data_IF_528322966051
#
_entry.id   IF_528322966051
#
_cell.length_a   1.000
_cell.length_b   1.000
_cell.length_c   1.000
_cell.angle_alpha   90.00
_cell.angle_beta   90.00
_cell.angle_gamma   90.00
#
_symmetry.space_group_name_H-M   'P 1'
#
loop_
_entity.id
_entity.type
_entity.pdbx_description
1 polymer ?
#
# COMPACT_ATOMS: atom_id res chain seq x y z
N UNK A 1 12.50 13.45 25.62
CA UNK A 1 13.02 11.85 25.88
C UNK A 1 11.62 11.35 26.88
N UNK A 2 11.14 10.12 27.13
CA UNK A 2 10.67 9.63 28.57
C UNK A 2 11.55 10.26 29.79
N UNK A 3 10.14 10.08 30.39
CA UNK A 3 10.78 10.93 32.13
C UNK A 3 10.67 9.87 33.21
N UNK A 4 11.29 9.35 34.13
CA UNK A 4 10.67 8.60 34.79
C UNK A 4 11.01 9.15 36.45
N UNK A 5 10.55 9.08 37.78
CA UNK A 5 10.84 9.55 38.99
C UNK A 5 9.88 8.28 39.75
N UNK A 6 10.43 8.67 41.03
CA UNK A 6 10.02 7.71 42.46
C UNK A 6 9.41 9.32 43.21
N UNK A 7 8.50 8.43 43.51
CA UNK A 7 7.48 9.93 44.55
C UNK A 7 7.18 8.87 45.85
N UNK A 8 7.16 9.41 47.00
CA UNK A 8 6.99 8.75 48.80
C UNK A 8 5.21 8.77 48.05
N UNK A 9 4.53 8.26 49.60
CA UNK A 9 3.26 7.58 50.02
C UNK A 9 2.68 9.57 49.82
N UNK A 10 2.83 10.31 49.72
CA UNK A 10 2.74 12.03 50.27
C UNK A 10 2.81 13.08 48.80
N UNK A 11 3.20 11.59 48.10
CA UNK A 11 3.28 12.17 46.07
C UNK A 11 4.37 13.23 46.33
N UNK A 12 5.12 13.45 47.05
CA UNK A 12 6.56 14.43 46.75
C UNK A 12 7.57 13.58 46.36
N UNK A 13 7.67 14.00 45.38
CA UNK A 13 9.02 13.48 44.34
C UNK A 13 10.29 13.47 44.97
N UNK A 14 10.44 11.89 44.82
CA UNK A 14 12.32 11.69 45.69
C UNK A 14 13.29 11.99 44.68
N UNK A 15 13.46 11.66 43.12
CA UNK A 15 13.62 11.11 42.44
C UNK A 15 13.01 11.21 41.13
N UNK A 16 13.85 11.95 39.76
CA UNK A 16 13.22 11.89 38.77
C UNK A 16 14.72 12.18 37.63
N UNK A 17 14.29 11.32 36.43
CA UNK A 17 15.21 11.15 35.81
C UNK A 17 14.51 11.68 34.22
N UNK A 18 15.28 12.80 33.45
CA UNK A 18 16.65 13.43 33.82
C UNK A 18 15.81 14.61 34.79
N UNK A 19 16.95 14.48 35.57
CA UNK A 19 17.20 15.45 37.20
C UNK A 19 16.80 17.08 36.11
N UNK A 20 15.66 17.67 37.22
CA UNK A 20 15.68 19.15 36.93
C UNK A 20 15.79 19.85 38.15
N UNK A 21 16.37 21.02 38.11
CA UNK A 21 16.78 21.26 40.09
C UNK A 21 14.84 21.71 40.30
N UNK A 22 15.14 21.91 41.60
CA UNK A 22 13.62 22.49 42.30
C UNK A 22 12.35 21.14 42.17
N UNK A 23 12.73 20.03 41.30
CA UNK A 23 11.50 18.85 41.46
C UNK A 23 11.69 18.26 42.77
N UNK A 24 12.97 17.59 42.78
CA UNK A 24 13.17 16.64 44.10
C UNK A 24 12.26 17.44 45.21
N UNK A 25 11.84 16.84 46.28
CA UNK A 25 11.45 17.60 47.89
C UNK A 25 10.16 18.09 47.34
N UNK A 26 9.39 18.38 46.02
CA UNK A 26 8.14 18.91 45.74
C UNK A 26 7.46 18.03 45.72
N UNK A 27 6.33 18.49 45.72
CA UNK A 27 4.62 17.80 45.07
C UNK A 27 4.65 17.16 43.61
N UNK A 28 4.33 16.07 43.27
CA UNK A 28 4.25 16.22 41.84
C UNK A 28 2.98 16.83 41.58
N UNK A 29 2.87 16.65 39.68
CA UNK A 29 2.80 17.78 39.03
C UNK A 29 0.97 17.24 38.87
N UNK A 30 0.13 18.06 39.39
CA UNK A 30 -1.04 17.69 39.18
C UNK A 30 -1.50 17.08 37.82
N UNK A 31 -0.98 17.90 37.08
CA UNK A 31 -1.54 18.02 35.45
C UNK A 31 -0.96 16.71 34.83
N UNK A 32 0.09 15.83 35.52
CA UNK A 32 0.12 14.48 35.03
C UNK A 32 -0.78 13.07 35.17
N UNK A 33 -1.90 14.04 35.68
CA UNK A 33 -3.25 12.78 36.48
C UNK A 33 -4.27 13.38 35.99
N UNK A 34 -4.87 13.73 34.98
CA UNK A 34 -5.75 14.83 34.18
C UNK A 34 -6.93 13.28 34.00
N UNK A 35 -7.13 12.70 33.46
CA UNK A 35 -7.60 11.74 32.88
C UNK A 35 -7.09 9.89 33.62
N UNK A 36 -7.77 9.03 34.04
CA UNK A 36 -8.07 8.35 34.35
C UNK A 36 -8.06 7.18 32.84
N UNK A 37 -7.39 6.33 32.73
CA UNK A 37 -7.40 5.61 31.29
C UNK A 37 -8.27 3.94 31.97
N UNK A 38 -8.68 3.56 31.02
CA UNK A 38 -9.44 2.13 31.79
C UNK A 38 -8.18 1.03 32.27
N UNK A 39 -7.43 1.39 32.29
CA UNK A 39 -5.70 0.24 32.42
C UNK A 39 -5.89 1.13 34.15
N UNK A 40 -5.35 0.10 34.96
CA UNK A 40 -5.10 0.62 36.44
C UNK A 40 -3.63 1.37 36.59
N UNK A 41 -3.42 2.15 37.04
CA UNK A 41 -2.12 2.65 37.23
C UNK A 41 -1.75 3.68 35.73
N UNK A 42 -2.43 3.67 34.76
CA UNK A 42 -2.06 4.25 33.64
C UNK A 42 -3.46 5.54 33.52
N UNK A 43 -2.24 7.04 33.55
CA UNK A 43 -3.37 8.28 33.63
C UNK A 43 -3.01 8.75 32.11
N UNK A 44 -3.48 9.74 31.35
CA UNK A 44 -3.16 10.73 30.68
C UNK A 44 -3.19 12.27 31.45
N UNK A 45 -2.40 13.00 30.93
CA UNK A 45 -2.40 14.15 31.52
C UNK A 45 -1.37 14.91 30.38
N UNK A 46 -0.61 16.09 31.41
CA UNK A 46 0.14 17.15 30.43
C UNK A 46 1.50 17.13 31.36
N UNK A 47 2.60 17.29 30.80
CA UNK A 47 3.94 17.46 31.31
C UNK A 47 3.99 18.87 31.74
N UNK A 48 4.76 19.56 32.29
CA UNK A 48 5.70 21.23 32.79
C UNK A 48 5.68 22.48 30.96
N UNK A 49 5.78 21.71 29.96
CA UNK A 49 5.50 21.97 29.05
C UNK A 49 4.26 21.86 28.42
N UNK A 50 3.02 21.66 28.92
CA UNK A 50 1.76 21.63 28.50
C UNK A 50 1.65 20.43 27.64
N UNK A 51 2.30 19.85 26.92
CA UNK A 51 2.79 18.75 25.93
C UNK A 51 1.77 17.13 26.71
N UNK A 52 0.92 16.64 25.68
CA UNK A 52 0.57 15.53 25.66
C UNK A 52 1.48 14.46 26.42
N UNK A 53 1.26 13.99 27.35
CA UNK A 53 2.13 12.76 28.16
C UNK A 53 1.06 11.60 28.89
N UNK A 54 1.47 10.54 28.65
CA UNK A 54 1.03 9.03 29.47
C UNK A 54 1.79 8.86 30.00
N UNK A 55 1.06 8.84 31.71
CA UNK A 55 2.03 8.35 32.73
C UNK A 55 1.75 6.85 33.21
N UNK A 56 2.88 6.19 33.69
CA UNK A 56 2.10 4.67 33.95
C UNK A 56 2.52 4.80 35.36
N UNK A 57 2.13 4.32 36.31
CA UNK A 57 2.53 4.21 37.62
C UNK A 57 2.66 2.93 37.95
N UNK A 58 3.21 2.27 39.17
CA UNK A 58 3.65 1.29 39.94
C UNK A 58 3.34 1.65 41.69
N UNK A 59 2.45 1.24 42.15
CA UNK A 59 2.55 1.53 43.82
C UNK A 59 3.27 0.22 44.18
N UNK A 60 4.18 0.46 45.09
CA UNK A 60 4.67 -0.29 46.10
C UNK A 60 4.01 -1.02 47.58
N UNK A 61 3.71 -1.88 47.82
CA UNK A 61 2.57 -2.38 48.93
C UNK A 61 3.44 -2.18 49.99
N UNK A 62 4.55 -2.30 50.28
CA UNK A 62 5.50 -2.16 51.26
C UNK A 62 6.19 -1.10 52.02
N UNK A 63 6.32 0.03 51.08
CA UNK A 63 6.78 0.86 51.60
C UNK A 63 5.51 2.06 51.20
N UNK A 64 4.65 2.05 50.20
CA UNK A 64 3.68 2.82 49.95
C UNK A 64 4.65 3.98 48.63
N UNK A 65 5.66 3.47 48.28
CA UNK A 65 6.33 4.39 47.11
C UNK A 65 5.66 4.26 45.84
N UNK A 66 5.80 5.39 44.77
CA UNK A 66 5.03 5.08 43.50
C UNK A 66 6.16 5.51 43.06
N UNK A 67 6.68 4.72 41.83
CA UNK A 67 7.27 4.74 40.72
C UNK A 67 6.75 5.06 39.59
N UNK A 68 6.41 6.21 39.19
CA UNK A 68 6.01 6.79 37.95
C UNK A 68 6.77 7.02 36.47
N UNK A 69 6.09 6.84 35.06
CA UNK A 69 7.35 7.06 33.99
C UNK A 69 5.86 8.02 33.10
N UNK A 70 6.66 8.85 32.76
CA UNK A 70 6.13 9.98 31.55
C UNK A 70 6.55 9.73 30.51
N UNK A 71 5.38 9.28 29.35
CA UNK A 71 6.33 8.85 27.99
C UNK A 71 5.50 10.07 26.77
N UNK A 72 5.99 11.32 26.31
CA UNK A 72 5.24 11.58 25.53
C UNK A 72 4.59 11.33 24.66
N UNK A 73 3.46 11.50 24.39
CA UNK A 73 2.85 10.96 23.20
C UNK A 73 3.05 11.51 21.38
N UNK A 74 3.82 12.75 21.63
CA UNK A 74 4.70 12.86 20.66
C UNK A 74 5.72 11.93 19.85
N UNK A 75 6.40 11.06 21.03
CA UNK A 75 7.68 10.24 20.29
C UNK A 75 7.21 8.90 19.97
N UNK A 76 5.74 8.41 20.14
CA UNK A 76 5.36 7.39 19.58
C UNK A 76 4.18 7.75 18.79
N UNK A 77 3.78 8.91 18.99
CA UNK A 77 2.94 9.39 17.63
C UNK A 77 3.74 9.02 15.87
N UNK A 78 4.74 10.31 16.02
CA UNK A 78 5.74 10.95 15.19
C UNK A 78 6.41 9.62 14.63
N UNK A 79 6.76 8.08 14.89
CA UNK A 79 7.41 7.24 14.93
C UNK A 79 6.35 6.63 13.75
N UNK A 80 5.47 6.29 14.21
CA UNK A 80 3.83 5.65 13.79
C UNK A 80 3.32 6.17 12.48
N UNK A 81 3.18 7.33 12.46
CA UNK A 81 2.58 8.36 11.13
C UNK A 81 3.65 8.01 10.51
N UNK A 82 5.06 7.72 10.57
CA UNK A 82 5.94 8.10 9.07
C UNK A 82 6.31 6.54 8.65
N UNK A 83 5.68 5.47 9.61
CA UNK A 83 5.42 4.22 8.93
C UNK A 83 4.22 3.92 8.19
N UNK A 84 3.19 4.66 8.25
CA UNK A 84 1.63 4.71 8.27
C UNK A 84 1.72 5.46 6.24
N UNK A 85 2.53 6.37 6.38
CA UNK A 85 3.26 7.26 4.80
C UNK A 85 3.85 6.40 4.38
N UNK A 86 4.24 5.73 4.68
CA UNK A 86 5.62 5.15 3.96
C UNK A 86 5.00 3.41 3.74
N UNK A 87 4.39 2.97 3.88
CA UNK A 87 3.37 1.74 3.98
C UNK A 87 2.09 2.05 3.02
N UNK A 88 1.70 3.33 3.38
CA UNK A 88 0.78 3.92 2.24
C UNK A 88 1.14 4.24 1.11
N UNK A 89 2.33 4.74 0.86
CA UNK A 89 2.51 5.32 -0.45
C UNK A 89 2.76 3.80 -1.30
N UNK A 90 3.66 2.70 -0.59
CA UNK A 90 4.41 1.50 -1.27
C UNK A 90 2.85 0.80 -1.47
N UNK A 91 2.01 0.78 -0.73
CA UNK A 91 0.48 0.24 -1.16
C UNK A 91 0.06 0.67 -2.27
N UNK A 92 -0.27 2.04 -2.39
CA UNK A 92 -0.32 3.05 -3.98
C UNK A 92 0.51 2.22 -5.03
N UNK A 93 1.51 2.49 -4.47
CA UNK A 93 2.84 2.14 -6.11
C UNK A 93 2.73 0.76 -6.08
N UNK A 94 2.33 0.08 -5.52
CA UNK A 94 2.07 -1.24 -5.97
C UNK A 94 0.80 -1.33 -6.72
N UNK A 95 -0.22 -0.80 -6.27
CA UNK A 95 -1.91 -0.73 -6.94
C UNK A 95 -1.61 0.11 -8.16
N UNK A 96 -0.69 1.04 -8.56
CA UNK A 96 -0.13 1.57 -9.43
C UNK A 96 0.03 0.86 -10.73
N UNK A 97 1.33 0.10 -10.30
CA UNK A 97 2.28 -0.87 -11.21
C UNK A 97 1.12 -2.18 -11.40
N UNK A 98 0.34 -2.42 -10.59
CA UNK A 98 -0.46 -3.25 -10.92
C UNK A 98 -1.42 -3.36 -12.29
N UNK A 99 -2.29 -1.60 -12.15
CA UNK A 99 -3.09 -2.06 -12.54
C UNK A 99 -2.52 -1.52 -13.99
N UNK A 100 -1.20 -0.51 -14.60
CA UNK A 100 -0.52 -0.30 -15.36
C UNK A 100 -0.35 -1.42 -16.15
N UNK A 101 0.19 -2.47 -15.53
CA UNK A 101 0.13 -3.08 -15.69
C UNK A 101 -0.81 -4.78 -16.45
N UNK A 102 -1.86 -4.57 -15.78
CA UNK A 102 -2.73 -5.26 -16.15
C UNK A 102 -3.34 -4.30 -17.52
N UNK A 103 -3.80 -2.71 -17.55
CA UNK A 103 -4.20 -2.65 -18.51
C UNK A 103 -3.26 -2.65 -19.95
N UNK A 104 -1.98 -2.29 -19.61
CA UNK A 104 -1.14 -3.02 -20.96
C UNK A 104 -1.09 -4.19 -20.98
N UNK A 105 -1.35 -5.45 -20.11
CA UNK A 105 -1.26 -6.64 -20.70
C UNK A 105 -2.79 -7.09 -21.47
N UNK A 106 -4.09 -6.33 -21.16
CA UNK A 106 -5.17 -6.63 -21.91
C UNK A 106 -5.21 -5.20 -23.19
N UNK A 107 -4.85 -4.25 -23.44
CA UNK A 107 -4.37 -3.65 -24.70
C UNK A 107 -3.66 -4.18 -25.43
N UNK A 108 -2.64 -5.30 -25.26
CA UNK A 108 -1.28 -5.76 -25.51
C UNK A 108 -2.21 -7.31 -26.57
N UNK A 109 -3.07 -7.66 -25.44
CA UNK A 109 -3.94 -9.22 -26.11
C UNK A 109 -5.37 -8.83 -26.52
N UNK A 110 -6.14 -8.18 -26.42
CA UNK A 110 -7.60 -8.24 -26.34
C UNK A 110 -7.48 -7.08 -27.84
N UNK A 111 -6.82 -6.08 -28.03
CA UNK A 111 -7.18 -5.29 -29.06
C UNK A 111 -6.66 -6.18 -30.41
N UNK A 112 -5.33 -6.78 -30.53
CA UNK A 112 -4.86 -7.28 -31.22
C UNK A 112 -5.84 -8.53 -32.09
N UNK A 113 -6.39 -9.43 -31.08
CA UNK A 113 -7.47 -10.35 -30.71
C UNK A 113 -8.81 -9.94 -31.67
N UNK A 114 -9.19 -8.69 -30.90
CA UNK A 114 -10.84 -8.21 -31.81
C UNK A 114 -10.64 -7.80 -33.18
N UNK A 115 -9.75 -7.34 -33.28
CA UNK A 115 -8.88 -6.86 -35.06
C UNK A 115 -8.82 -7.85 -35.84
N UNK A 116 -8.75 -9.56 -35.48
CA UNK A 116 -8.42 -10.39 -35.91
C UNK A 116 -9.72 -11.09 -35.85
N UNK A 117 -10.40 -10.93 -34.72
CA UNK A 117 -11.50 -11.70 -34.99
C UNK A 117 -12.55 -10.64 -36.14
N UNK A 118 -12.63 -9.26 -36.11
CA UNK A 118 -13.02 -8.39 -37.10
C UNK A 118 -12.96 -9.10 -38.50
N UNK A 119 -12.19 -9.57 -38.63
CA UNK A 119 -11.23 -9.81 -40.30
C UNK A 119 -11.76 -11.19 -40.82
N UNK A 120 -12.47 -12.40 -39.85
CA UNK A 120 -13.01 -13.11 -40.25
C UNK A 120 -13.75 -13.17 -41.06
N UNK A 121 -15.17 -12.15 -41.22
CA UNK A 121 -16.17 -11.88 -42.28
C UNK A 121 -15.20 -11.59 -43.83
N UNK A 122 -13.97 -10.99 -43.59
CA UNK A 122 -13.72 -10.50 -45.05
C UNK A 122 -12.73 -11.67 -45.16
N UNK A 123 -11.97 -12.58 -44.58
CA UNK A 123 -12.08 -14.12 -45.35
C UNK A 123 -12.85 -14.74 -45.50
N UNK A 124 -14.14 -14.83 -45.07
CA UNK A 124 -15.20 -15.43 -45.29
C UNK A 124 -16.05 -15.47 -46.39
N UNK A 125 -15.60 -13.76 -47.29
CA UNK A 125 -16.26 -13.33 -48.50
C UNK A 125 -15.12 -13.32 -49.66
N UNK A 126 -13.29 -14.10 -49.34
CA UNK A 126 -12.24 -14.35 -50.57
C UNK A 126 -11.08 -12.86 -50.25
N UNK A 127 -12.09 -12.39 -49.58
CA UNK A 127 -11.03 -10.69 -49.77
C UNK A 127 -9.87 -10.55 -48.87
N UNK A 128 -8.70 -10.75 -49.65
CA UNK A 128 -7.58 -10.03 -49.41
C UNK A 128 -7.21 -9.30 -47.63
N UNK A 129 -6.80 -10.02 -46.64
CA UNK A 129 -6.35 -9.58 -45.33
C UNK A 129 -5.29 -8.82 -45.42
N UNK A 130 -5.36 -8.04 -45.25
CA UNK A 130 -3.81 -6.92 -44.57
C UNK A 130 -2.86 -7.19 -43.62
N UNK A 131 -2.35 -7.22 -43.66
CA UNK A 131 -0.93 -7.83 -42.80
C UNK A 131 -1.19 -7.16 -41.27
N UNK A 132 -1.38 -8.04 -40.48
CA UNK A 132 -1.73 -7.40 -39.33
C UNK A 132 -0.48 -7.44 -37.90
N UNK A 133 0.00 -6.71 -37.96
CA UNK A 133 1.37 -6.48 -37.35
C UNK A 133 1.29 -6.25 -36.30
N UNK A 134 1.50 -7.05 -35.45
CA UNK A 134 1.39 -7.65 -34.26
C UNK A 134 2.47 -7.41 -33.07
N UNK A 135 2.58 -6.98 -32.15
CA UNK A 135 4.02 -7.08 -31.06
C UNK A 135 4.09 -8.57 -30.44
N UNK A 136 3.20 -9.18 -30.60
CA UNK A 136 3.04 -10.81 -30.29
C UNK A 136 3.38 -11.56 -31.06
N UNK A 137 4.62 -12.25 -30.90
CA UNK A 137 5.13 -13.34 -31.62
C UNK A 137 4.32 -14.25 -32.26
N UNK A 138 3.35 -15.36 -31.08
CA UNK A 138 2.30 -15.80 -31.32
C UNK A 138 0.99 -15.45 -32.85
N UNK A 139 0.36 -14.31 -32.28
CA UNK A 139 -0.08 -13.33 -33.34
C UNK A 139 0.45 -13.08 -34.43
N UNK A 140 1.22 -12.71 -34.64
CA UNK A 140 1.72 -12.54 -36.22
C UNK A 140 1.97 -14.23 -36.61
N UNK A 141 2.26 -15.03 -36.41
CA UNK A 141 2.58 -16.19 -36.77
C UNK A 141 1.02 -16.58 -37.06
N UNK A 142 0.21 -16.45 -36.60
CA UNK A 142 -1.34 -16.76 -37.13
C UNK A 142 -1.21 -15.66 -37.54
N UNK A 143 -0.89 -14.70 -38.18
CA UNK A 143 -1.74 -13.76 -39.25
C UNK A 143 -1.42 -14.43 -40.38
N UNK A 144 0.51 -14.43 -40.17
CA UNK A 144 1.08 -15.49 -41.38
C UNK A 144 0.25 -16.10 -42.06
N UNK A 145 0.11 -17.73 -41.28
CA UNK A 145 -0.38 -18.79 -42.00
C UNK A 145 -2.10 -18.31 -42.05
N UNK A 146 -2.96 -17.59 -41.36
CA UNK A 146 -4.21 -17.20 -42.30
C UNK A 146 -4.01 -16.28 -43.73
N UNK A 147 -3.26 -15.65 -43.60
CA UNK A 147 -2.39 -14.48 -44.99
C UNK A 147 -2.43 -15.94 -46.13
N UNK A 148 -1.57 -16.62 -45.51
CA UNK A 148 -0.82 -17.91 -46.96
C UNK A 148 -2.02 -18.79 -46.88
N UNK A 149 -2.75 -19.25 -46.26
CA UNK A 149 -3.63 -20.11 -46.72
C UNK A 149 -5.07 -19.23 -47.11
N UNK A 150 -5.33 -18.07 -47.45
CA UNK A 150 -5.96 -16.97 -47.90
C UNK A 150 -5.88 -17.10 -49.41
N UNK A 151 -4.19 -16.77 -49.75
CA UNK A 151 -3.19 -16.83 -50.97
C UNK A 151 -3.76 -18.48 -51.32
N UNK A 152 -3.34 -19.24 -50.62
CA UNK A 152 -3.50 -20.66 -51.49
C UNK A 152 -5.06 -20.99 -51.87
N UNK A 153 -6.30 -20.39 -51.16
CA UNK A 153 -7.81 -20.67 -51.30
C UNK A 153 -7.86 -19.99 -52.57
N UNK A 154 -7.52 -18.77 -53.15
CA UNK A 154 -7.78 -17.71 -54.17
C UNK A 154 -7.05 -18.32 -55.35
N UNK A 155 -5.94 -18.83 -55.52
CA UNK A 155 -5.51 -19.74 -56.40
C UNK A 155 -6.33 -20.90 -56.82
N UNK A 156 -6.42 -21.29 -55.67
CA UNK A 156 -7.39 -22.53 -56.21
C UNK A 156 -8.76 -22.40 -56.76
N UNK A 157 -9.23 -21.49 -56.36
CA UNK A 157 -10.20 -20.77 -57.20
C UNK A 157 -10.56 -20.42 -58.39
N UNK A 158 -9.27 -19.47 -58.79
CA UNK A 158 -9.02 -18.86 -60.27
C UNK A 158 -9.07 -20.10 -61.02
N UNK A 159 -7.90 -21.39 -60.34
CA UNK A 159 -7.80 -22.45 -61.23
C UNK A 159 -9.00 -22.84 -61.80
N UNK A 160 -10.25 -23.14 -60.59
CA UNK A 160 -11.46 -23.71 -61.10
C UNK A 160 -12.25 -23.06 -61.87
N UNK A 161 -12.41 -21.53 -62.23
CA UNK A 161 -13.03 -20.99 -62.71
C UNK A 161 -12.09 -20.50 -64.05
N UNK A 162 -11.03 -20.85 -64.29
CA UNK A 162 -10.34 -21.00 -65.65
C UNK A 162 -11.08 -22.32 -66.11
N UNK A 163 -10.96 -23.68 -65.38
CA UNK A 163 -10.95 -24.82 -66.09
C UNK A 163 -12.72 -25.03 -66.36
N UNK A 164 -14.05 -24.34 -65.57
CA UNK A 164 -15.17 -24.28 -66.05
C UNK A 164 -15.12 -23.34 -67.59
N UNK A 165 -14.20 -22.57 -67.36
CA UNK A 165 -14.49 -21.35 -68.94
C UNK A 165 -14.04 -22.00 -70.17
N UNK A 166 -12.84 -23.35 -69.97
CA UNK A 166 -13.03 -23.95 -71.10
C UNK A 166 -13.61 -25.03 -71.71
N UNK A 167 -14.50 -25.47 -70.64
CA UNK A 167 -15.80 -26.53 -71.43
C UNK A 167 -17.04 -26.08 -71.56
#
# INVERSE_FOLDING_TARGET
GWVTGVSDRDSVVLARLPEIPGVVGNPRLATLRQTATGTPGVWEGRDRDFKPVTVVEARSRLNGWTVGASIPRELVEARLRRWIWAFGGFGLLVLATSSVLAVHLWSRVSKPLRQLAATGPALARGQAIPRIASPIHEIRRLADVLSEASLRLRTRSEERDRALAET
#
